data_IF_747273485844
#
_entry.id   IF_747273485844
#
_cell.length_a   1.000
_cell.length_b   1.000
_cell.length_c   1.000
_cell.angle_alpha   90.00
_cell.angle_beta   90.00
_cell.angle_gamma   90.00
#
_symmetry.space_group_name_H-M   'P 1'
#
loop_
_entity.id
_entity.type
_entity.pdbx_description
1 polymer ?
#
# COMPACT_ATOMS: atom_id res chain seq x y z
N UNK A 1 18.41 14.67 -0.88
CA UNK A 1 18.50 14.82 -2.07
C UNK A 1 17.23 13.94 -3.13
N UNK A 2 16.15 14.05 -3.65
CA UNK A 2 15.28 13.53 -4.53
C UNK A 2 16.19 12.16 -5.38
N UNK A 3 15.58 11.20 -5.28
CA UNK A 3 16.22 9.79 -5.79
C UNK A 3 15.58 10.28 -7.49
N UNK A 4 16.27 9.85 -8.32
CA UNK A 4 16.04 9.80 -9.47
C UNK A 4 15.22 8.68 -10.06
N UNK A 5 13.34 9.49 -10.59
CA UNK A 5 12.60 8.49 -11.13
C UNK A 5 12.85 8.15 -12.80
N UNK A 6 12.39 6.62 -13.34
CA UNK A 6 12.90 6.72 -14.77
C UNK A 6 12.13 7.71 -15.50
N UNK A 7 12.60 8.04 -16.82
CA UNK A 7 12.40 9.11 -17.44
C UNK A 7 10.84 9.04 -17.87
N UNK A 8 10.24 7.99 -18.23
CA UNK A 8 8.85 7.61 -18.76
C UNK A 8 8.26 7.38 -17.78
N UNK A 9 8.38 7.61 -16.41
CA UNK A 9 7.41 7.49 -15.23
C UNK A 9 6.38 7.70 -15.44
N UNK A 10 5.06 6.99 -14.86
CA UNK A 10 4.14 7.53 -15.17
C UNK A 10 3.49 8.82 -14.33
N UNK A 11 3.13 10.17 -14.86
CA UNK A 11 2.75 11.48 -14.78
C UNK A 11 2.11 11.54 -13.28
N UNK A 12 2.83 11.88 -12.22
CA UNK A 12 1.91 12.06 -10.91
C UNK A 12 0.54 14.00 -10.89
N UNK A 13 -0.09 13.74 -11.23
CA UNK A 13 -1.07 14.91 -11.54
C UNK A 13 -1.53 14.97 -9.77
N UNK A 14 -2.52 16.17 -9.91
CA UNK A 14 -2.75 16.58 -8.53
C UNK A 14 -4.70 17.46 -9.06
N UNK A 15 -5.10 16.98 -7.80
CA UNK A 15 -6.62 17.49 -7.60
C UNK A 15 -6.58 18.29 -6.05
N UNK A 16 -7.50 19.44 -5.88
CA UNK A 16 -7.63 20.35 -4.93
C UNK A 16 -9.04 19.50 -4.18
N UNK A 17 -8.13 19.65 -3.17
CA UNK A 17 -9.95 19.05 -2.25
C UNK A 17 -10.57 20.06 -1.97
N UNK A 18 -12.07 19.65 -1.45
CA UNK A 18 -12.93 20.84 -1.15
C UNK A 18 -12.37 21.61 0.25
N UNK A 19 -11.26 21.04 0.87
CA UNK A 19 -10.99 21.88 1.87
C UNK A 19 -9.84 22.40 1.87
N UNK A 20 -9.45 22.54 0.74
CA UNK A 20 -8.12 23.17 -0.30
C UNK A 20 -7.03 22.18 -0.16
N UNK A 21 -6.59 21.45 0.71
CA UNK A 21 -5.79 20.58 0.75
C UNK A 21 -5.44 20.44 -0.88
N UNK A 22 -4.37 19.88 -1.31
CA UNK A 22 -3.95 19.43 -2.84
C UNK A 22 -3.70 17.53 -2.74
N UNK A 23 -4.05 17.16 -3.40
CA UNK A 23 -4.11 15.57 -3.27
C UNK A 23 -3.04 15.12 -4.37
N UNK A 24 -2.34 14.23 -4.44
CA UNK A 24 -1.51 13.89 -5.56
C UNK A 24 -1.92 12.68 -6.48
N UNK A 25 -2.36 11.60 -7.53
CA UNK A 25 -2.37 10.58 -7.77
C UNK A 25 -1.73 10.54 -9.18
N UNK A 26 -1.82 9.40 -9.79
CA UNK A 26 -1.94 8.48 -11.01
C UNK A 26 -3.36 8.04 -11.40
N UNK A 27 -3.43 8.22 -13.10
CA UNK A 27 -4.21 7.70 -13.92
C UNK A 27 -3.87 6.97 -14.67
N UNK A 28 -4.21 5.28 -15.15
CA UNK A 28 -3.34 4.66 -16.31
C UNK A 28 -3.88 4.94 -17.82
N UNK A 29 -5.22 6.34 -17.82
CA UNK A 29 -5.60 6.64 -18.91
C UNK A 29 -6.59 6.18 -19.75
N UNK A 30 -6.92 4.73 -19.11
CA UNK A 30 -7.97 4.21 -19.53
C UNK A 30 -9.24 4.84 -19.47
N UNK A 31 -10.16 5.11 -20.51
CA UNK A 31 -11.38 5.50 -20.21
C UNK A 31 -12.46 4.63 -19.57
N UNK A 32 -13.23 4.83 -18.74
CA UNK A 32 -14.13 4.63 -17.96
C UNK A 32 -14.74 5.50 -16.20
N UNK A 33 -16.12 4.68 -15.79
CA UNK A 33 -16.23 5.09 -14.67
C UNK A 33 -16.27 4.20 -13.74
N UNK A 34 -15.42 3.17 -13.77
CA UNK A 34 -15.06 1.88 -13.14
C UNK A 34 -13.49 2.12 -12.91
N UNK A 35 -12.82 0.89 -11.56
CA UNK A 35 -11.57 1.62 -11.74
C UNK A 35 -10.73 0.50 -10.23
N UNK A 36 -9.66 0.53 -10.66
CA UNK A 36 -8.98 -0.55 -9.81
C UNK A 36 -8.27 0.48 -8.81
N UNK A 37 -8.61 1.11 -7.95
CA UNK A 37 -8.02 2.25 -6.69
C UNK A 37 -6.85 1.52 -5.79
N UNK A 38 -5.88 1.89 -6.02
CA UNK A 38 -4.30 1.62 -5.45
C UNK A 38 -4.31 2.49 -4.22
N UNK A 39 -4.07 1.62 -2.93
CA UNK A 39 -3.61 2.53 -1.65
C UNK A 39 -1.89 2.14 -1.52
N UNK A 40 -1.06 2.47 -1.97
CA UNK A 40 0.75 2.66 -1.21
C UNK A 40 0.63 1.77 0.00
N UNK A 41 1.97 1.74 -0.04
CA UNK A 41 2.57 0.90 1.01
C UNK A 41 2.85 2.40 2.50
N UNK A 42 3.80 2.12 3.62
CA UNK A 42 4.28 2.47 4.49
C UNK A 42 5.83 2.30 4.63
N UNK A 43 6.86 3.45 4.10
CA UNK A 43 6.05 4.49 3.57
C UNK A 43 6.18 4.19 1.84
N UNK A 44 5.56 5.56 1.61
CA UNK A 44 4.98 4.95 -0.03
C UNK A 44 4.85 6.62 -1.25
N UNK A 45 4.30 6.29 -2.24
CA UNK A 45 3.10 6.99 -2.54
C UNK A 45 2.43 6.83 -4.48
N UNK A 46 2.01 7.88 -5.20
CA UNK A 46 0.90 6.96 -5.90
C UNK A 46 1.83 6.43 -7.10
N UNK A 47 2.88 6.49 -7.01
CA UNK A 47 3.91 5.85 -8.31
C UNK A 47 4.32 4.94 -8.87
N UNK A 48 4.59 4.00 -7.37
CA UNK A 48 5.01 2.79 -6.94
C UNK A 48 3.68 1.85 -7.30
N UNK A 49 2.95 2.21 -7.69
CA UNK A 49 2.16 0.67 -8.39
C UNK A 49 1.98 1.00 -10.62
N UNK A 50 3.04 1.53 -10.87
CA UNK A 50 3.26 1.61 -12.63
C UNK A 50 2.97 0.37 -13.14
N UNK A 51 4.07 -0.81 -12.48
CA UNK A 51 4.28 -2.15 -13.27
C UNK A 51 2.38 -2.76 -13.04
N UNK A 52 1.65 -1.99 -11.63
CA UNK A 52 0.29 -2.59 -12.34
C UNK A 52 -0.43 -1.78 -13.29
N UNK A 53 -0.61 -0.77 -13.29
CA UNK A 53 -0.94 0.20 -13.86
C UNK A 53 -0.79 -0.21 -15.67
N UNK A 54 0.28 -0.57 -16.36
CA UNK A 54 0.64 -1.17 -17.51
C UNK A 54 -0.01 -2.77 -17.26
N UNK A 55 0.24 -3.50 -16.67
CA UNK A 55 -1.28 -4.67 -16.81
C UNK A 55 -2.15 -4.17 -16.72
N UNK A 56 -3.06 -3.27 -16.23
CA UNK A 56 -4.11 -3.38 -15.59
C UNK A 56 -4.71 -2.60 -17.33
N UNK A 57 -3.63 -2.05 -18.24
CA UNK A 57 -3.61 -0.89 -19.23
C UNK A 57 -3.55 -2.58 -20.64
N UNK A 58 -3.03 -3.18 -20.34
CA UNK A 58 -3.34 -4.74 -21.15
C UNK A 58 -4.37 -5.09 -21.04
N UNK A 59 -5.16 -5.21 -19.86
CA UNK A 59 -6.66 -5.58 -19.57
C UNK A 59 -7.64 -5.04 -19.64
N UNK A 60 -7.50 -3.85 -20.43
CA UNK A 60 -8.33 -2.68 -20.69
C UNK A 60 -9.05 -2.10 -19.58
N UNK A 61 -8.72 -2.02 -18.13
CA UNK A 61 -8.78 -1.38 -16.81
C UNK A 61 -8.88 0.11 -16.35
N UNK A 62 -9.32 0.53 -15.87
CA UNK A 62 -8.91 2.02 -15.38
C UNK A 62 -7.95 1.71 -14.06
N UNK A 63 -7.28 1.99 -13.79
CA UNK A 63 -6.10 1.98 -12.26
C UNK A 63 -5.78 3.43 -12.13
N UNK A 64 -6.14 3.83 -10.98
CA UNK A 64 -6.17 5.26 -10.10
C UNK A 64 -5.55 4.71 -8.52
N UNK A 65 -4.24 5.55 -8.41
CA UNK A 65 -3.30 5.66 -7.29
C UNK A 65 -3.73 7.07 -6.40
N UNK A 66 -3.25 7.25 -5.56
CA UNK A 66 -2.96 8.59 -4.84
C UNK A 66 -1.93 8.38 -4.16
N UNK A 67 -0.87 9.71 -3.80
CA UNK A 67 -0.39 9.96 -2.32
C UNK A 67 -1.08 10.29 -1.33
N UNK A 68 -1.04 9.28 0.09
CA UNK A 68 -1.91 9.91 1.11
C UNK A 68 -1.31 10.91 1.25
N UNK A 69 -1.92 11.61 2.48
CA UNK A 69 -1.97 12.78 3.05
C UNK A 69 -0.69 13.30 3.96
N UNK A 70 -0.03 14.24 3.55
CA UNK A 70 1.61 14.34 4.48
C UNK A 70 2.93 13.87 3.60
N UNK A 71 2.64 12.93 2.93
CA UNK A 71 3.40 12.76 1.79
C UNK A 71 4.01 13.80 0.74
N UNK A 72 5.14 13.38 0.36
CA UNK A 72 5.39 14.63 -0.84
C UNK A 72 4.48 14.79 -1.79
N UNK A 73 4.06 15.74 -2.10
CA UNK A 73 2.69 15.98 -3.16
C UNK A 73 1.39 15.82 -2.53
N UNK A 74 1.24 15.22 -1.67
CA UNK A 74 -0.08 15.74 -1.11
C UNK A 74 0.09 16.46 0.20
N UNK A 75 -0.61 17.34 0.67
CA UNK A 75 -0.91 18.05 1.75
C UNK A 75 -1.17 17.45 2.81
N UNK A 76 -1.25 17.82 4.01
CA UNK A 76 -1.04 17.36 5.05
C UNK A 76 -2.53 17.15 5.82
N UNK A 77 -3.08 15.98 6.76
CA UNK A 77 -4.16 16.22 7.16
C UNK A 77 -4.26 16.12 8.35
N UNK A 78 -5.42 16.17 9.50
CA UNK A 78 -5.95 16.15 10.65
C UNK A 78 -6.29 14.96 10.95
N UNK A 79 -6.00 14.14 10.23
CA UNK A 79 -6.56 12.30 10.27
C UNK A 79 -6.26 11.94 11.47
N UNK A 80 -7.00 11.38 12.51
CA UNK A 80 -6.47 10.61 13.69
C UNK A 80 -6.62 8.65 13.42
N UNK A 81 -7.22 8.48 12.94
CA UNK A 81 -7.34 7.12 12.22
C UNK A 81 -7.62 6.90 10.80
N UNK A 82 -7.58 5.29 10.62
CA UNK A 82 -7.92 5.17 9.29
C UNK A 82 -8.82 5.29 8.48
N UNK A 83 -10.30 5.21 9.09
CA UNK A 83 -11.61 5.76 8.83
C UNK A 83 -11.92 7.75 8.70
N UNK A 84 -11.05 8.30 9.19
CA UNK A 84 -11.18 9.95 8.84
C UNK A 84 -10.34 10.25 7.21
N UNK A 85 -9.60 9.06 6.62
CA UNK A 85 -8.64 9.29 5.22
C UNK A 85 -9.79 9.14 3.86
N UNK A 86 -11.10 8.47 4.33
CA UNK A 86 -11.87 8.30 3.48
C UNK A 86 -12.19 9.07 2.10
N UNK A 87 -12.66 10.55 3.08
CA UNK A 87 -12.93 12.11 2.59
C UNK A 87 -11.59 12.05 1.04
N UNK A 88 -10.42 12.08 1.08
CA UNK A 88 -9.41 12.32 0.06
C UNK A 88 -9.83 11.41 -1.08
N UNK A 89 -9.80 10.25 -0.78
CA UNK A 89 -10.09 9.42 -2.17
C UNK A 89 -11.49 9.38 -2.75
N UNK A 90 -12.68 9.65 -2.19
CA UNK A 90 -13.80 9.66 -2.74
C UNK A 90 -13.82 10.97 -2.86
N UNK A 91 -13.17 12.20 -2.96
CA UNK A 91 -13.17 13.33 -3.34
C UNK A 91 -12.47 13.28 -4.73
N UNK A 92 -11.50 12.40 -4.86
CA UNK A 92 -10.63 11.96 -6.43
C UNK A 92 -11.61 11.15 -7.22
N UNK A 93 -12.30 10.20 -6.75
CA UNK A 93 -12.97 9.46 -7.60
C UNK A 93 -13.95 10.14 -8.08
N UNK A 94 -14.51 11.01 -7.28
CA UNK A 94 -15.88 12.15 -7.79
C UNK A 94 -15.35 12.88 -8.58
N UNK A 95 -13.97 13.41 -8.64
CA UNK A 95 -13.56 14.11 -9.45
C UNK A 95 -12.90 13.53 -11.18
N UNK A 96 -12.80 12.20 -10.91
CA UNK A 96 -12.79 11.76 -11.98
C UNK A 96 -13.96 10.80 -12.73
N UNK A 97 -14.80 10.98 -12.27
CA UNK A 97 -15.99 10.35 -12.47
C UNK A 97 -16.37 9.23 -12.24
N UNK A 98 -15.68 8.42 -11.52
CA UNK A 98 -15.73 7.30 -10.82
C UNK A 98 -16.83 6.75 -10.17
N UNK A 99 -17.60 5.81 -10.51
CA UNK A 99 -18.86 5.20 -9.67
C UNK A 99 -19.07 4.09 -8.98
N UNK A 100 -18.25 3.25 -9.59
CA UNK A 100 -17.43 1.88 -9.00
C UNK A 100 -15.75 1.45 -9.10
N UNK A 101 -15.55 1.21 -7.81
CA UNK A 101 -14.07 0.60 -7.96
C UNK A 101 -13.85 -0.98 -6.84
N UNK A 102 -13.03 -1.25 -7.35
CA UNK A 102 -12.08 -2.24 -6.42
C UNK A 102 -11.07 -1.62 -5.76
N UNK A 103 -10.73 -1.90 -4.32
CA UNK A 103 -9.18 -1.39 -3.53
C UNK A 103 -8.18 -2.31 -3.41
N UNK A 104 -7.41 -1.96 -3.58
CA UNK A 104 -5.81 -2.76 -3.64
C UNK A 104 -5.21 -2.26 -2.65
N UNK A 105 -4.45 -2.81 -1.51
CA UNK A 105 -3.60 -2.25 -0.69
C UNK A 105 -2.36 -3.27 -0.59
N UNK A 106 -1.42 -2.51 -0.82
CA UNK A 106 -0.07 -3.32 -0.37
C UNK A 106 0.45 -2.51 1.11
N UNK A 107 0.76 -3.56 1.78
CA UNK A 107 1.68 -3.49 3.51
C UNK A 107 0.80 -2.82 4.20
N UNK A 108 0.90 -0.99 4.59
CA UNK A 108 0.20 -0.30 5.43
C UNK A 108 -0.88 -0.05 4.74
N UNK A 109 -0.39 0.32 2.74
CA UNK A 109 -2.34 0.02 2.23
C UNK A 109 -3.37 -0.72 2.16
N UNK A 110 -3.00 -1.77 3.17
CA UNK A 110 -3.75 -2.90 3.46
C UNK A 110 -5.11 -2.52 4.07
N UNK A 111 -5.11 -1.68 5.73
CA UNK A 111 -5.96 -0.65 6.20
C UNK A 111 -6.81 -0.24 5.45
N UNK A 112 -6.57 0.86 4.65
CA UNK A 112 -6.97 2.05 3.66
C UNK A 112 -7.83 1.11 2.71
N UNK A 113 -7.90 0.16 1.83
CA UNK A 113 -8.04 -0.60 1.13
C UNK A 113 -9.44 -1.35 1.78
N UNK A 114 -9.09 -2.01 2.79
CA UNK A 114 -10.12 -2.78 3.73
C UNK A 114 -11.22 -1.79 4.17
N UNK A 115 -10.83 -0.28 4.71
CA UNK A 115 -11.82 0.42 5.03
C UNK A 115 -12.56 0.90 3.80
N UNK A 116 -11.78 0.85 2.48
CA UNK A 116 -13.08 1.47 1.62
C UNK A 116 -14.26 0.53 1.35
N UNK A 117 -14.11 -0.70 1.84
CA UNK A 117 -15.22 -1.75 1.38
C UNK A 117 -16.50 -1.30 2.07
N UNK A 118 -16.16 -0.27 3.13
CA UNK A 118 -17.64 0.38 3.72
C UNK A 118 -18.65 1.20 2.59
N UNK A 119 -17.65 1.40 1.68
CA UNK A 119 -18.45 2.61 0.74
C UNK A 119 -19.29 1.89 -0.12
N UNK A 120 -20.38 2.27 -0.63
CA UNK A 120 -21.51 1.48 -1.18
C UNK A 120 -20.80 1.06 -3.15
N UNK A 121 -20.11 2.43 -3.10
CA UNK A 121 -19.61 2.20 -4.51
C UNK A 121 -18.60 1.20 -4.72
N UNK A 122 -17.56 0.57 -3.80
CA UNK A 122 -16.23 -0.17 -3.43
C UNK A 122 -17.16 -1.74 -3.76
N UNK A 123 -16.77 -2.42 -4.02
CA UNK A 123 -17.10 -3.92 -4.94
C UNK A 123 -16.42 -4.99 -4.61
N UNK A 124 -15.22 -4.84 -3.22
CA UNK A 124 -14.02 -5.14 -2.86
C UNK A 124 -12.89 -4.92 -2.61
N UNK A 125 -12.26 -5.81 -2.09
CA UNK A 125 -10.93 -5.18 -1.97
C UNK A 125 -9.51 -6.87 -2.03
N UNK A 126 -8.60 -6.41 -2.56
CA UNK A 126 -6.87 -7.09 -2.60
C UNK A 126 -6.03 -6.53 -1.63
N UNK A 127 -5.58 -7.41 -0.64
CA UNK A 127 -5.21 -7.17 0.65
C UNK A 127 -3.77 -7.87 0.41
N UNK A 128 -2.71 -7.31 0.13
CA UNK A 128 -1.44 -7.84 -0.48
C UNK A 128 -0.45 -7.06 0.84
N UNK A 129 -0.02 -8.73 0.92
CA UNK A 129 1.26 -8.33 2.41
C UNK A 129 0.74 -7.70 3.42
N UNK A 130 -0.68 -7.27 3.56
CA UNK A 130 -1.29 -6.17 4.48
C UNK A 130 -1.35 -6.53 5.83
N UNK A 131 -0.57 -5.24 6.67
CA UNK A 131 -0.99 -4.96 8.28
C UNK A 131 -1.75 -5.40 8.77
N UNK A 132 -2.47 -6.40 9.87
CA UNK A 132 -3.71 -6.36 10.70
C UNK A 132 -3.46 -5.42 11.80
N UNK A 133 -4.41 -4.97 12.83
CA UNK A 133 -4.33 -4.17 13.37
C UNK A 133 -3.60 -3.94 14.88
N UNK A 134 -1.93 -3.87 15.09
CA UNK A 134 -1.64 -4.02 16.00
C UNK A 134 -2.48 -4.14 17.42
N UNK A 135 -3.44 -2.79 17.46
CA UNK A 135 -4.61 -2.56 18.80
C UNK A 135 -5.00 -3.92 19.08
N UNK A 136 -5.35 -4.91 17.59
CA UNK A 136 -6.18 -6.08 18.00
C UNK A 136 -5.58 -7.61 18.54
N UNK A 137 -3.98 -7.86 17.43
CA UNK A 137 -3.29 -8.57 17.52
C UNK A 137 -2.15 -8.59 19.32
N UNK A 138 -1.90 -7.26 19.01
CA UNK A 138 -1.19 -7.50 20.45
C UNK A 138 0.35 -8.18 20.15
N UNK A 139 0.90 -8.49 21.06
CA UNK A 139 2.52 -8.94 20.58
C UNK A 139 2.66 -9.73 19.91
N UNK A 140 1.39 -10.52 18.97
CA UNK A 140 1.35 -11.78 17.83
C UNK A 140 1.90 -10.67 16.40
N UNK A 141 1.79 -9.50 16.58
CA UNK A 141 1.88 -8.36 15.07
C UNK A 141 3.55 -9.26 15.05
N UNK A 142 4.14 -9.10 16.14
CA UNK A 142 5.73 -9.01 15.70
C UNK A 142 6.35 -10.58 15.78
N UNK A 143 5.13 -11.58 15.53
CA UNK A 143 5.57 -13.04 15.50
C UNK A 143 5.98 -13.26 13.99
N UNK A 144 7.56 -13.29 13.85
CA UNK A 144 7.98 -14.10 12.23
C UNK A 144 8.59 -12.53 11.57
N UNK A 145 8.54 -11.34 12.56
CA UNK A 145 9.17 -9.98 11.84
C UNK A 145 11.16 -10.33 11.99
N UNK A 146 11.48 -9.69 11.05
CA UNK A 146 13.17 -9.34 11.20
C UNK A 146 13.66 -9.13 12.30
N UNK A 147 12.70 -8.91 13.29
CA UNK A 147 13.39 -8.01 14.77
C UNK A 147 13.54 -6.50 14.34
N UNK A 148 13.79 -6.18 13.14
CA UNK A 148 13.67 -4.71 13.36
C UNK A 148 12.74 -4.06 14.17
N UNK A 149 11.35 -4.29 14.22
CA UNK A 149 11.08 -3.66 15.25
C UNK A 149 10.70 -4.54 16.70
N UNK A 150 10.24 -3.35 17.51
CA UNK A 150 10.07 -4.14 18.85
C UNK A 150 8.88 -3.94 19.54
N UNK A 151 8.37 -4.32 20.56
CA UNK A 151 7.05 -3.64 21.00
C UNK A 151 7.24 -2.50 21.72
N UNK A 152 8.38 -2.10 22.21
CA UNK A 152 8.85 -0.86 23.29
C UNK A 152 9.17 0.07 21.97
N UNK A 153 9.20 0.05 20.73
CA UNK A 153 9.30 0.94 19.09
C UNK A 153 7.85 1.08 18.96
N UNK A 154 7.22 -0.05 18.64
CA UNK A 154 5.34 0.26 18.60
C UNK A 154 4.87 1.09 19.60
N UNK A 155 5.18 0.52 20.85
CA UNK A 155 4.30 1.77 22.00
C UNK A 155 5.04 3.44 22.18
N UNK A 156 5.72 3.02 21.43
CA UNK A 156 6.28 4.69 21.22
C UNK A 156 5.65 5.16 20.14
N UNK A 157 5.83 4.60 18.60
CA UNK A 157 5.09 5.25 17.96
C UNK A 157 3.20 5.54 17.99
N UNK A 158 3.00 4.69 18.37
CA UNK A 158 1.37 4.86 18.99
C UNK A 158 1.13 5.86 20.11
N UNK A 159 1.67 6.44 20.81
CA UNK A 159 2.17 7.56 21.65
C UNK A 159 1.31 8.63 21.71
N UNK A 160 2.36 8.71 20.13
CA UNK A 160 1.82 10.61 19.91
C UNK A 160 2.47 10.75 18.39
N UNK A 161 1.72 11.47 17.93
CA UNK A 161 1.98 11.75 16.27
C UNK A 161 3.74 12.37 16.29
N UNK A 162 3.59 13.13 17.02
CA UNK A 162 5.08 13.50 17.57
C UNK A 162 6.04 12.15 17.75
N UNK A 163 5.98 11.42 18.73
CA UNK A 163 6.65 10.34 19.34
C UNK A 163 7.10 9.68 17.80
N UNK A 164 6.30 9.13 16.80
CA UNK A 164 6.07 8.69 15.50
C UNK A 164 7.33 8.86 14.66
N UNK A 165 6.74 10.73 15.19
CA UNK A 165 7.62 11.29 13.46
C UNK A 165 9.23 11.40 14.25
N UNK A 166 9.33 11.51 15.79
CA UNK A 166 11.32 10.90 16.08
C UNK A 166 11.89 9.85 15.94
N UNK A 167 10.74 8.40 15.87
CA UNK A 167 10.82 7.67 15.24
C UNK A 167 11.06 7.29 13.60
N UNK A 168 10.58 7.91 12.64
CA UNK A 168 10.69 8.05 11.46
C UNK A 168 11.75 9.12 11.32
N UNK A 169 12.22 10.12 12.19
CA UNK A 169 13.71 11.07 11.75
C UNK A 169 15.03 10.07 11.56
N UNK A 170 14.50 8.90 12.48
CA UNK A 170 15.48 7.68 13.51
C UNK A 170 15.96 6.94 11.96
N UNK A 171 14.85 6.58 11.61
CA UNK A 171 14.68 5.61 10.50
C UNK A 171 15.22 6.12 8.56
N UNK A 172 14.71 6.81 8.28
CA UNK A 172 15.80 8.09 7.87
C UNK A 172 16.71 8.14 7.69
N UNK A 173 17.89 7.93 8.35
CA UNK A 173 19.38 8.14 8.48
C UNK A 173 19.96 6.66 7.51
N UNK A 174 18.85 5.62 7.94
CA UNK A 174 18.94 4.10 7.34
C UNK A 174 18.60 3.76 6.23
N UNK A 175 17.05 4.36 5.74
CA UNK A 175 16.85 4.41 4.30
C UNK A 175 17.51 4.56 3.04
N UNK A 176 18.84 5.58 3.16
CA UNK A 176 19.31 5.46 2.09
C UNK A 176 20.29 4.65 1.89
N UNK A 177 21.04 3.77 2.98
CA UNK A 177 21.95 2.99 2.91
C UNK A 177 21.57 1.88 2.88
N UNK A 178 20.26 1.52 2.90
CA UNK A 178 19.73 -0.13 3.12
C UNK A 178 18.42 -0.02 1.83
N UNK A 179 18.16 0.75 1.30
CA UNK A 179 17.22 0.97 0.49
C UNK A 179 17.99 1.47 -1.00
N UNK A 180 18.68 0.41 -1.73
CA UNK A 180 19.57 0.69 -2.82
C UNK A 180 19.03 -0.15 -4.21
N UNK A 181 18.78 0.30 -5.41
CA UNK A 181 18.02 -0.40 -6.48
C UNK A 181 19.06 -1.90 -6.57
N UNK A 182 20.32 -1.57 -6.53
CA UNK A 182 21.54 -2.74 -6.30
C UNK A 182 21.27 -3.67 -5.15
N UNK A 183 20.71 -2.91 -4.28
CA UNK A 183 20.46 -4.58 -2.84
C UNK A 183 18.94 -4.95 -2.96
N UNK A 184 17.72 -4.47 -3.76
CA UNK A 184 16.94 -4.57 -3.96
C UNK A 184 16.58 -6.08 -4.67
N UNK A 185 17.68 -5.64 -5.86
CA UNK A 185 17.58 -6.15 -7.27
C UNK A 185 18.53 -7.97 -6.47
N UNK A 186 19.31 -7.74 -5.88
CA UNK A 186 19.89 -9.10 -5.24
C UNK A 186 18.80 -9.88 -4.60
N UNK A 187 17.79 -9.46 -4.14
CA UNK A 187 16.81 -9.84 -3.49
C UNK A 187 16.51 -11.30 -4.18
N UNK A 188 16.29 -10.53 -5.52
CA UNK A 188 15.34 -11.29 -7.05
C UNK A 188 15.84 -12.37 -7.92
N UNK A 189 17.56 -11.96 -7.53
CA UNK A 189 18.43 -12.81 -8.49
C UNK A 189 18.47 -14.13 -7.35
N UNK A 190 18.65 -14.48 -6.49
CA UNK A 190 18.68 -15.59 -5.89
C UNK A 190 17.46 -16.50 -5.94
N UNK A 191 16.17 -15.87 -6.89
CA UNK A 191 15.12 -16.92 -6.70
C UNK A 191 15.00 -17.77 -7.80
N UNK A 192 14.73 -19.03 -7.77
CA UNK A 192 14.38 -20.31 -9.10
C UNK A 192 14.15 -19.44 -10.07
N UNK A 193 12.77 -18.71 -10.05
CA UNK A 193 12.12 -18.53 -11.27
C UNK A 193 13.09 -17.25 -11.60
N UNK A 194 13.63 -16.21 -11.26
CA UNK A 194 13.97 -15.06 -11.62
C UNK A 194 14.23 -14.75 -13.01
N UNK A 195 14.75 -15.61 -13.91
CA UNK A 195 15.19 -15.66 -15.39
C UNK A 195 12.99 -15.33 -16.12
N UNK A 196 12.47 -16.17 -15.76
CA UNK A 196 10.81 -15.72 -15.87
C UNK A 196 10.31 -13.89 -15.63
N UNK A 197 10.78 -13.46 -14.60
CA UNK A 197 10.10 -12.23 -14.07
C UNK A 197 11.36 -11.13 -14.55
N UNK A 198 12.88 -11.73 -14.78
CA UNK A 198 14.06 -10.68 -14.67
C UNK A 198 13.86 -9.17 -15.07
N UNK A 199 13.06 -8.87 -16.26
CA UNK A 199 12.52 -7.45 -16.40
C UNK A 199 11.95 -6.59 -16.05
N UNK A 200 10.47 -7.46 -15.54
CA UNK A 200 9.73 -6.70 -14.45
C UNK A 200 10.30 -6.68 -12.76
N UNK A 201 11.14 -7.52 -12.54
CA UNK A 201 12.04 -7.20 -11.14
C UNK A 201 13.05 -5.90 -11.71
N UNK A 202 13.47 -5.65 -12.50
CA UNK A 202 14.51 -4.80 -12.64
C UNK A 202 13.71 -3.37 -13.10
N UNK A 203 12.78 -3.58 -13.36
CA UNK A 203 11.68 -2.33 -13.76
C UNK A 203 10.66 -2.07 -12.36
N UNK A 204 10.48 -2.82 -11.99
CA UNK A 204 9.84 -2.36 -10.43
C UNK A 204 11.10 -2.07 -9.42
N UNK A 205 12.31 -2.54 -9.37
CA UNK A 205 12.95 -2.41 -8.49
C UNK A 205 13.39 -0.31 -9.33
N UNK A 206 14.19 -0.16 -10.20
CA UNK A 206 14.20 0.93 -10.90
C UNK A 206 13.04 1.88 -10.77
N UNK A 207 11.68 1.59 -10.25
CA UNK A 207 10.64 2.58 -9.76
C UNK A 207 10.43 2.89 -8.66
N UNK A 208 10.52 1.55 -7.70
CA UNK A 208 10.28 1.60 -6.37
C UNK A 208 11.07 2.00 -5.38
N UNK A 209 12.13 1.56 -5.53
CA UNK A 209 13.70 2.28 -4.36
C UNK A 209 13.42 3.96 -4.39
N UNK A 210 13.62 4.62 -5.35
CA UNK A 210 13.58 5.58 -5.87
C UNK A 210 12.15 6.56 -5.40
N UNK A 211 11.21 5.81 -5.55
CA UNK A 211 9.80 6.09 -4.82
C UNK A 211 9.77 6.01 -3.39
N UNK A 212 9.73 5.07 -2.91
CA UNK A 212 10.33 5.12 -1.52
C UNK A 212 11.12 5.86 -0.47
N UNK A 213 11.75 6.10 -1.10
CA UNK A 213 12.80 7.23 -0.94
C UNK A 213 12.67 8.49 -1.10
N UNK A 214 12.08 8.65 -1.77
CA UNK A 214 11.41 10.30 -3.15
C UNK A 214 9.84 10.17 -1.15
N UNK A 215 9.37 9.58 -0.98
CA UNK A 215 8.09 9.57 -0.04
C UNK A 215 8.81 9.91 1.49
N UNK A 216 9.78 9.49 2.00
CA UNK A 216 9.99 10.22 3.30
C UNK A 216 11.52 11.05 3.28
N UNK A 217 11.60 11.61 2.02
CA UNK A 217 12.97 12.85 1.88
C UNK A 217 12.29 13.81 1.33
N UNK A 218 12.93 15.12 1.30
CA UNK A 218 13.46 15.87 2.54
C UNK A 218 12.47 15.45 4.01
N UNK A 219 11.33 15.18 4.16
CA UNK A 219 10.30 15.59 5.34
C UNK A 219 9.66 14.09 5.38
N UNK A 220 9.68 13.48 6.57
CA UNK A 220 8.96 12.19 6.84
C UNK A 220 7.96 12.46 7.52
N UNK A 221 6.69 13.13 7.54
CA UNK A 221 6.43 13.89 8.42
C UNK A 221 4.94 12.73 7.99
N UNK A 222 4.20 12.68 6.29
CA UNK A 222 3.82 11.76 5.34
C UNK A 222 3.92 9.94 6.59
N UNK A 223 4.85 9.70 6.70
CA UNK A 223 5.45 8.80 6.76
C UNK A 223 5.18 8.07 8.22
N UNK A 224 5.98 9.26 8.93
CA UNK A 224 5.35 8.90 10.56
C UNK A 224 3.70 9.27 10.93
N UNK A 225 3.02 9.73 10.49
CA UNK A 225 1.48 10.10 10.45
C UNK A 225 1.06 8.44 10.07
N UNK A 226 1.19 8.14 9.02
CA UNK A 226 0.70 6.87 8.33
C UNK A 226 0.93 5.81 9.04
N UNK A 227 2.22 5.27 9.74
CA UNK A 227 2.51 4.20 11.06
C UNK A 227 1.73 4.64 11.68
N UNK A 228 1.94 6.14 12.68
CA UNK A 228 0.65 6.19 13.69
C UNK A 228 -0.74 5.97 13.56
N UNK A 229 -0.97 6.00 12.30
CA UNK A 229 -2.46 5.82 11.93
C UNK A 229 -2.47 4.20 12.12
N UNK A 230 -1.78 3.42 10.94
CA UNK A 230 -1.61 2.52 10.88
C UNK A 230 -1.79 1.25 12.37
N UNK A 231 -1.11 1.66 13.01
CA UNK A 231 -0.80 0.85 14.27
C UNK A 231 -1.91 1.16 15.65
N UNK A 232 -2.56 2.62 15.52
CA UNK A 232 -3.56 3.11 16.04
C UNK A 232 -5.26 2.05 15.39
N UNK A 233 -6.21 2.49 16.72
CA UNK A 233 -7.25 2.41 16.07
C UNK A 233 -7.58 2.64 14.71
N UNK A 234 -8.07 1.82 13.96
CA UNK A 234 -8.33 2.01 12.65
C UNK A 234 -9.76 2.82 12.55
N UNK A 235 -10.57 3.18 13.53
CA UNK A 235 -12.21 3.86 13.58
C UNK A 235 -12.95 2.83 12.71
N UNK A 236 -12.59 1.26 12.18
CA UNK A 236 -13.82 0.35 12.45
C UNK A 236 -13.11 -0.63 13.03
N UNK A 237 -14.49 -1.95 12.88
CA UNK A 237 -13.99 -3.19 12.86
C UNK A 237 -13.48 -4.25 12.43
N UNK A 238 -12.35 -4.88 11.92
CA UNK A 238 -12.01 -6.21 10.56
C UNK A 238 -13.32 -6.72 10.21
N UNK A 239 -13.73 -7.53 11.66
CA UNK A 239 -14.54 -8.13 11.61
C UNK A 239 -16.38 -7.79 10.87
N UNK A 240 -16.51 -6.42 10.94
CA UNK A 240 -17.80 -5.69 10.32
C UNK A 240 -17.89 -5.37 8.58
N UNK A 241 -16.39 -6.08 8.24
CA UNK A 241 -16.06 -6.13 6.43
C UNK A 241 -16.96 -7.01 6.05
N UNK A 242 -18.10 -7.35 5.05
CA UNK A 242 -19.10 -7.74 4.37
C UNK A 242 -18.62 -7.94 2.88
N UNK A 243 -17.87 -7.24 2.26
CA UNK A 243 -17.53 -7.04 0.74
C UNK A 243 -16.52 -8.03 0.52
N UNK A 244 -16.22 -8.80 -0.35
CA UNK A 244 -15.45 -9.66 -0.98
C UNK A 244 -14.23 -8.99 -1.07
N UNK A 245 -13.19 -9.69 -0.36
CA UNK A 245 -11.91 -9.46 0.14
C UNK A 245 -10.55 -10.50 -0.34
N UNK A 246 -9.77 -10.67 -0.46
CA UNK A 246 -9.17 -11.48 -1.32
C UNK A 246 -7.65 -10.98 -0.29
N UNK A 247 -7.12 -11.95 0.44
CA UNK A 247 -5.64 -11.77 1.13
C UNK A 247 -4.54 -12.65 0.23
N UNK A 248 -3.03 -11.82 0.17
CA UNK A 248 -2.38 -12.04 -0.78
C UNK A 248 -1.14 -11.87 0.27
N UNK A 249 -0.50 -13.16 0.54
CA UNK A 249 0.62 -13.08 1.31
C UNK A 249 1.74 -14.07 0.95
N UNK A 250 3.03 -13.63 1.15
CA UNK A 250 4.03 -14.76 0.75
C UNK A 250 4.19 -15.44 2.26
N UNK A 251 4.61 -16.19 2.17
CA UNK A 251 5.28 -17.67 3.53
C UNK A 251 6.97 -17.22 3.71
N UNK A 252 7.25 -16.31 3.00
CA UNK A 252 8.72 -15.98 3.46
C UNK A 252 8.67 -14.43 3.91
N UNK A 253 7.67 -14.01 4.06
CA UNK A 253 7.20 -12.45 4.29
C UNK A 253 7.98 -12.09 5.80
N UNK A 254 9.16 -11.13 6.15
CA UNK A 254 9.13 -10.87 7.43
C UNK A 254 8.80 -9.46 7.80
N UNK A 255 8.84 -8.37 6.60
CA UNK A 255 8.03 -7.34 7.10
C UNK A 255 6.76 -7.37 7.27
N UNK A 256 5.73 -8.21 6.77
CA UNK A 256 4.41 -8.57 7.27
C UNK A 256 4.13 -10.05 7.19
N UNK A 257 4.81 -11.09 8.37
CA UNK A 257 4.41 -12.10 8.28
C UNK A 257 3.00 -12.47 8.38
N UNK A 258 2.64 -14.09 7.55
CA UNK A 258 1.62 -14.69 7.40
C UNK A 258 0.65 -14.83 8.44
N UNK A 259 0.92 -14.75 9.78
CA UNK A 259 0.49 -13.94 11.09
C UNK A 259 -0.78 -13.34 10.48
N UNK A 260 -0.46 -11.95 9.77
CA UNK A 260 -1.00 -11.16 9.95
C UNK A 260 -2.28 -11.52 8.97
N UNK A 261 -1.87 -12.25 7.68
CA UNK A 261 -2.82 -12.60 6.69
C UNK A 261 -4.35 -13.62 7.28
N UNK A 262 -3.43 -14.52 7.91
CA UNK A 262 -4.46 -15.78 8.95
C UNK A 262 -4.92 -15.19 9.97
N UNK A 263 -4.63 -13.84 10.57
CA UNK A 263 -5.28 -12.81 11.43
C UNK A 263 -6.38 -12.40 10.83
N UNK A 264 -6.49 -11.66 9.73
CA UNK A 264 -7.54 -11.08 8.78
C UNK A 264 -8.16 -12.07 8.27
N UNK A 265 -7.89 -12.80 7.47
CA UNK A 265 -8.94 -14.09 7.43
C UNK A 265 -9.76 -14.63 7.98
N UNK A 266 -9.44 -14.87 9.10
CA UNK A 266 -9.95 -15.39 10.57
C UNK A 266 -11.13 -14.13 11.25
N UNK A 267 -11.03 -13.18 10.60
CA UNK A 267 -11.96 -11.71 11.15
C UNK A 267 -12.84 -11.51 10.00
N UNK A 268 -12.60 -11.70 8.83
CA UNK A 268 -13.09 -11.25 7.63
C UNK A 268 -13.89 -12.49 7.40
N UNK A 269 -15.37 -12.56 7.19
CA UNK A 269 -15.81 -13.60 7.38
C UNK A 269 -16.07 -13.43 5.15
N UNK A 270 -16.03 -15.06 4.78
CA UNK A 270 -16.15 -15.03 3.51
C UNK A 270 -14.79 -14.23 2.35
N UNK A 271 -13.82 -13.82 3.41
CA UNK A 271 -12.58 -13.75 2.42
C UNK A 271 -11.65 -15.09 1.94
N UNK A 272 -11.31 -14.38 1.07
CA UNK A 272 -10.20 -15.98 0.30
C UNK A 272 -8.66 -15.37 0.74
N UNK A 273 -7.88 -16.25 1.38
CA UNK A 273 -6.64 -16.22 1.98
C UNK A 273 -5.80 -17.47 0.46
N UNK A 274 -4.59 -16.68 0.33
CA UNK A 274 -3.65 -16.80 -0.62
C UNK A 274 -2.11 -16.34 -0.28
N UNK A 275 -1.51 -17.65 0.27
CA UNK A 275 -0.53 -18.03 1.24
C UNK A 275 0.56 -18.32 -0.17
N UNK A 276 1.44 -17.38 -0.78
CA UNK A 276 2.32 -17.83 -1.97
C UNK A 276 3.47 -18.56 -1.41
N UNK A 277 4.65 -19.45 -1.75
CA UNK A 277 5.65 -20.27 -1.59
C UNK A 277 6.83 -19.55 -1.88
N UNK A 278 7.61 -19.39 -1.01
CA UNK A 278 8.78 -18.62 -1.28
C UNK A 278 8.54 -16.75 -1.40
N UNK A 279 7.75 -16.24 -1.18
CA UNK A 279 7.24 -15.25 -1.82
C UNK A 279 7.54 -14.54 -0.29
N UNK A 280 8.29 -13.21 -0.66
CA UNK A 280 8.54 -12.13 0.37
C UNK A 280 8.06 -10.89 0.55
N UNK A 281 7.73 -9.82 1.12
CA UNK A 281 7.10 -8.67 0.82
C UNK A 281 7.01 -7.78 0.19
N UNK A 282 7.93 -8.08 -0.78
CA UNK A 282 8.40 -7.35 -2.61
C UNK A 282 8.25 -8.25 -3.22
N UNK A 283 8.60 -9.39 -3.22
CA UNK A 283 8.48 -10.49 -4.47
C UNK A 283 7.11 -10.69 -5.21
N UNK A 284 6.23 -11.17 -3.94
CA UNK A 284 4.96 -10.71 -3.77
C UNK A 284 3.82 -9.78 -5.19
N UNK A 285 4.76 -8.26 -5.11
CA UNK A 285 4.31 -7.62 -6.22
C UNK A 285 4.45 -7.85 -7.55
N UNK A 286 5.40 -8.74 -7.84
CA UNK A 286 5.75 -9.11 -9.09
C UNK A 286 5.33 -10.07 -9.65
N UNK A 287 5.29 -11.22 -8.70
CA UNK A 287 5.33 -12.48 -9.18
C UNK A 287 3.60 -12.90 -9.01
N UNK A 288 2.74 -11.97 -7.52
CA UNK A 288 1.86 -12.47 -7.79
C UNK A 288 0.54 -11.47 -8.71
N UNK A 289 1.31 -10.15 -9.29
CA UNK A 289 0.49 -9.04 -9.82
C UNK A 289 -0.56 -9.97 -10.73
N UNK A 290 -0.35 -10.35 -11.73
CA UNK A 290 -1.50 -10.93 -12.28
C UNK A 290 -2.80 -11.58 -12.02
N UNK A 291 -2.55 -12.33 -10.91
CA UNK A 291 -3.79 -13.36 -10.26
C UNK A 291 -4.02 -12.33 -9.87
N UNK A 292 -3.36 -11.19 -9.02
CA UNK A 292 -3.94 -10.41 -8.19
C UNK A 292 -5.22 -9.14 -9.03
N UNK A 293 -4.50 -8.97 -10.23
CA UNK A 293 -5.34 -8.01 -11.13
C UNK A 293 -6.44 -8.72 -11.60
N UNK A 294 -6.03 -9.78 -11.94
CA UNK A 294 -7.50 -10.73 -12.53
C UNK A 294 -8.84 -10.75 -11.18
N UNK A 295 -8.22 -11.29 -10.88
CA UNK A 295 -9.03 -11.48 -8.61
C UNK A 295 -10.23 -9.81 -8.66
N UNK A 296 -9.21 -8.77 -8.80
CA UNK A 296 -9.91 -7.85 -8.62
C UNK A 296 -10.91 -7.38 -9.77
N UNK A 297 -10.20 -7.60 -10.70
CA UNK A 297 -11.24 -7.50 -11.92
C UNK A 297 -12.14 -8.35 -11.87
N UNK A 298 -12.24 -9.22 -11.88
CA UNK A 298 -13.47 -10.44 -11.62
C UNK A 298 -14.51 -9.61 -10.68
N UNK A 299 -14.21 -9.12 -9.10
CA UNK A 299 -14.88 -8.10 -7.97
C UNK A 299 -15.86 -7.14 -9.09
N UNK A 300 -14.78 -6.23 -9.41
CA UNK A 300 -15.48 -4.73 -10.60
C UNK A 300 -16.74 -5.18 -11.60
N UNK A 301 -16.49 -6.84 -11.87
CA UNK A 301 -17.76 -7.11 -12.53
C UNK A 301 -18.94 -7.60 -12.09
N UNK A 302 -18.70 -7.61 -11.33
CA UNK A 302 -19.90 -7.92 -10.18
C UNK A 302 -21.08 -6.70 -10.05
#
# INVERSE_FOLDING_TARGET
MKSPLPADSIELKSITLTDGRKLSYCDNGVVGNSALLFHHGTPGNAQIWETFFEAAVLKGVRAISYTKAGYPGSDPASHNQISDTKGDYLQLLEKLDITEFVSIGWSGGGPYALHSTFESSCKGAELIAAVAPYSEMGAEFLVGTDGSESVELLDKKISSKEASLEVALEDMKHFQTLWTVEGWQSLFEVRENYKEFADLYLKFTALVVPSLLNSVFPDPTGYATDDYLILNNWGFKTSDVTKPVSIWNGDEDQGVPTGHALWQHSQIQGSTLHILEGQKHVTIMVEAMEPILDSAIAKLRQ
#
